data_IF_600068876636
#
_entry.id   IF_600068876636
#
_cell.length_a   1.000
_cell.length_b   1.000
_cell.length_c   1.000
_cell.angle_alpha   90.00
_cell.angle_beta   90.00
_cell.angle_gamma   90.00
#
_symmetry.space_group_name_H-M   'P 1'
#
loop_
_entity.id
_entity.type
_entity.pdbx_description
1 polymer ?
#
# COMPACT_ATOMS: atom_id res chain seq x y z
N UNK A 1 32.01 26.93 38.92
CA UNK A 1 32.82 26.93 38.35
C UNK A 1 32.95 27.22 36.91
N UNK A 2 32.94 28.76 36.19
CA UNK A 2 33.85 29.29 35.42
C UNK A 2 34.45 28.74 34.28
N UNK A 3 34.54 29.36 33.21
CA UNK A 3 34.27 30.80 32.45
C UNK A 3 34.17 30.37 30.99
N UNK A 4 33.35 31.42 30.75
CA UNK A 4 33.55 33.34 29.63
C UNK A 4 34.32 32.93 29.31
N UNK A 5 34.06 33.11 27.69
CA UNK A 5 35.31 34.08 26.93
C UNK A 5 34.37 34.45 25.40
N UNK A 6 33.74 35.12 24.86
CA UNK A 6 33.94 36.45 24.94
C UNK A 6 35.05 36.76 23.21
N UNK A 7 35.04 37.69 22.50
CA UNK A 7 35.71 38.10 21.38
C UNK A 7 35.31 37.68 20.25
N UNK A 8 34.55 38.56 19.41
CA UNK A 8 35.03 39.94 18.95
C UNK A 8 34.94 40.80 17.08
N UNK A 9 33.86 40.95 16.85
CA UNK A 9 34.04 41.75 15.73
C UNK A 9 35.12 41.91 14.56
N UNK A 10 34.92 41.72 13.97
CA UNK A 10 34.89 42.98 12.42
C UNK A 10 34.38 43.22 11.19
N UNK A 11 34.16 44.60 11.26
CA UNK A 11 33.67 44.51 10.14
C UNK A 11 34.05 45.53 8.29
N UNK A 12 33.48 45.22 7.29
CA UNK A 12 34.16 46.04 6.49
C UNK A 12 33.12 45.98 5.40
N UNK A 13 32.86 47.40 5.48
CA UNK A 13 31.68 48.22 4.10
C UNK A 13 32.39 48.45 3.01
N UNK A 14 31.88 48.05 2.32
CA UNK A 14 32.26 48.21 0.44
C UNK A 14 30.63 48.86 -0.41
N UNK A 15 30.56 50.10 0.04
CA UNK A 15 29.92 50.51 -1.37
C UNK A 15 30.69 50.83 -2.92
N UNK A 16 30.05 50.27 -3.36
CA UNK A 16 29.98 50.57 -5.24
C UNK A 16 29.01 50.68 -6.06
N UNK A 17 28.16 51.57 -5.89
CA UNK A 17 27.06 52.60 -6.53
C UNK A 17 27.43 52.52 -8.27
N UNK A 18 26.48 51.95 -8.84
CA UNK A 18 26.89 52.08 -10.18
C UNK A 18 25.30 52.50 -11.31
N UNK A 19 25.03 53.05 -11.29
CA UNK A 19 23.83 53.39 -12.02
C UNK A 19 23.70 52.99 -13.60
N UNK A 20 22.18 52.75 -13.94
CA UNK A 20 21.98 52.96 -15.35
C UNK A 20 21.61 51.92 -15.90
N UNK A 21 20.67 51.78 -16.64
CA UNK A 21 19.63 51.53 -18.41
C UNK A 21 18.47 51.20 -17.86
N UNK A 22 17.72 51.86 -18.47
CA UNK A 22 16.15 51.32 -18.77
C UNK A 22 16.29 50.57 -20.08
N UNK A 23 15.69 49.50 -20.21
CA UNK A 23 15.23 49.16 -22.13
C UNK A 23 14.12 48.23 -21.48
N UNK A 24 12.89 48.87 -21.85
CA UNK A 24 11.69 47.62 -21.82
C UNK A 24 11.80 46.91 -23.16
N UNK A 25 11.71 45.16 -22.56
CA UNK A 25 11.57 44.37 -23.67
C UNK A 25 10.68 43.80 -22.90
N UNK A 26 9.55 43.54 -23.49
CA UNK A 26 8.44 42.51 -23.82
C UNK A 26 8.87 41.49 -23.20
N UNK A 27 9.54 40.61 -22.47
CA UNK A 27 9.84 39.20 -22.49
C UNK A 27 8.29 38.63 -21.82
N UNK A 28 7.74 37.98 -23.09
CA UNK A 28 6.66 37.14 -23.04
C UNK A 28 7.12 35.95 -22.21
N UNK A 29 6.44 35.71 -20.86
CA UNK A 29 6.62 34.75 -19.75
C UNK A 29 6.30 33.54 -20.77
N UNK A 30 7.53 32.45 -20.95
CA UNK A 30 7.00 31.29 -21.07
C UNK A 30 6.05 30.24 -20.39
N UNK A 31 5.05 30.14 -20.40
CA UNK A 31 4.02 28.96 -19.89
C UNK A 31 5.21 28.18 -18.94
N UNK A 32 5.19 28.11 -17.67
CA UNK A 32 5.29 27.04 -16.68
C UNK A 32 5.07 25.56 -17.41
N UNK A 33 5.74 24.71 -18.19
CA UNK A 33 5.76 23.28 -18.41
C UNK A 33 5.29 22.27 -17.20
N UNK A 34 4.31 21.78 -17.01
CA UNK A 34 4.54 21.17 -15.55
C UNK A 34 5.55 19.90 -15.77
N UNK A 35 6.14 20.45 -14.71
CA UNK A 35 7.50 19.37 -14.47
C UNK A 35 6.78 18.07 -14.82
N UNK A 36 6.96 17.23 -15.35
CA UNK A 36 6.86 15.80 -15.37
C UNK A 36 7.83 14.97 -14.28
N UNK A 37 6.89 14.74 -13.31
CA UNK A 37 7.12 13.92 -12.12
C UNK A 37 8.21 12.85 -12.63
N UNK A 38 9.56 12.70 -12.25
CA UNK A 38 10.65 11.51 -12.55
C UNK A 38 10.28 10.47 -11.89
N UNK A 39 10.04 9.50 -12.84
CA UNK A 39 9.21 8.38 -12.37
C UNK A 39 10.47 7.49 -11.45
N UNK A 40 9.71 7.65 -10.06
CA UNK A 40 10.36 6.50 -9.17
C UNK A 40 10.48 5.62 -9.32
N UNK A 41 12.36 5.50 -8.91
CA UNK A 41 12.84 3.80 -9.65
C UNK A 41 12.22 2.54 -8.55
N UNK A 42 11.04 2.60 -9.51
CA UNK A 42 10.55 0.83 -8.56
C UNK A 42 11.07 0.13 -10.25
N UNK A 43 10.92 -1.29 -9.37
CA UNK A 43 11.27 -2.13 -10.48
C UNK A 43 10.42 -2.28 -11.82
N UNK A 44 11.67 -2.56 -12.92
CA UNK A 44 10.92 -2.19 -14.48
C UNK A 44 9.92 -3.19 -14.67
N UNK A 45 8.28 -2.29 -14.12
CA UNK A 45 7.16 -2.55 -14.54
C UNK A 45 6.45 -1.34 -15.18
N UNK A 46 6.21 -1.77 -16.06
CA UNK A 46 5.69 -0.75 -17.29
C UNK A 46 3.78 -0.46 -16.56
N UNK A 47 3.99 1.02 -16.13
CA UNK A 47 2.89 1.64 -15.50
C UNK A 47 1.24 1.97 -16.60
N UNK A 48 0.84 1.80 -16.74
CA UNK A 48 -0.38 2.24 -17.88
C UNK A 48 -0.30 3.71 -17.92
N UNK A 49 -1.18 3.81 -18.94
CA UNK A 49 -1.40 5.66 -18.69
C UNK A 49 -2.92 5.81 -17.57
N UNK A 50 -2.58 6.58 -17.26
CA UNK A 50 -3.60 6.82 -16.27
C UNK A 50 -3.83 6.37 -14.58
N UNK A 51 -2.58 5.30 -14.38
CA UNK A 51 -2.46 4.46 -13.29
C UNK A 51 -1.32 5.40 -12.44
N UNK A 52 -1.63 5.36 -11.09
CA UNK A 52 -1.09 6.24 -10.18
C UNK A 52 -0.08 4.83 -9.55
N UNK A 53 0.86 4.85 -9.16
CA UNK A 53 1.24 4.17 -7.97
C UNK A 53 1.35 4.37 -6.58
N UNK A 54 0.73 3.80 -5.79
CA UNK A 54 0.74 4.30 -4.48
C UNK A 54 2.23 4.22 -3.55
N UNK A 55 2.98 5.18 -2.95
CA UNK A 55 3.61 4.83 -2.62
C UNK A 55 4.14 4.15 -1.15
N UNK A 56 5.31 3.29 -1.24
CA UNK A 56 5.59 2.14 -0.03
C UNK A 56 5.48 2.87 1.36
N UNK A 57 4.88 2.16 2.06
CA UNK A 57 4.53 2.54 3.55
C UNK A 57 3.57 3.67 3.48
N UNK A 58 2.76 3.80 2.52
CA UNK A 58 1.48 4.59 3.05
C UNK A 58 0.36 3.65 3.01
N UNK A 59 -0.46 4.71 4.42
CA UNK A 59 -1.09 4.85 4.86
C UNK A 59 -2.82 5.03 4.20
N UNK A 60 -4.13 3.98 4.23
CA UNK A 60 -4.76 4.80 3.26
C UNK A 60 -6.26 3.93 4.43
N UNK A 61 -7.28 5.16 4.21
CA UNK A 61 -8.70 4.53 4.37
C UNK A 61 -9.17 2.97 3.85
N UNK A 62 -10.04 2.09 5.25
CA UNK A 62 -10.87 1.59 4.39
C UNK A 62 -11.72 1.86 2.97
N UNK A 63 -12.16 1.39 1.88
CA UNK A 63 -12.31 2.00 0.77
C UNK A 63 -11.11 2.67 -0.29
N UNK A 64 -10.44 3.61 0.22
CA UNK A 64 -9.12 3.51 -1.02
C UNK A 64 -8.71 2.39 -1.80
N UNK A 65 -8.18 2.85 -2.61
CA UNK A 65 -7.24 2.11 -3.44
C UNK A 65 -5.62 2.40 -3.46
N UNK A 66 -5.37 1.08 -3.35
CA UNK A 66 -4.21 1.37 -3.63
C UNK A 66 -3.47 0.34 -4.94
N UNK A 67 -2.75 1.34 -5.53
CA UNK A 67 -1.65 0.64 -6.72
C UNK A 67 -0.66 0.33 -6.93
N UNK A 68 -0.48 -1.01 -6.68
CA UNK A 68 1.63 -1.35 -6.22
C UNK A 68 1.99 -2.21 -7.58
N UNK A 69 3.26 -2.46 -7.80
CA UNK A 69 3.85 -3.31 -8.90
C UNK A 69 3.83 -4.05 -8.52
N UNK A 70 3.86 -5.66 -9.07
CA UNK A 70 3.60 -7.15 -8.99
C UNK A 70 4.53 -8.13 -9.54
N UNK A 71 4.98 -9.32 -9.54
CA UNK A 71 5.75 -9.76 -10.16
C UNK A 71 6.85 -9.62 -10.98
N UNK A 72 7.39 -10.26 -11.97
CA UNK A 72 8.83 -10.17 -12.53
C UNK A 72 8.91 -10.50 -13.79
N UNK A 73 9.46 -9.70 -14.64
CA UNK A 73 9.48 -10.11 -16.11
C UNK A 73 8.42 -10.21 -17.35
N UNK A 74 8.86 -11.13 -17.93
CA UNK A 74 7.25 -10.82 -19.01
C UNK A 74 5.98 -10.72 -17.50
N UNK A 75 5.74 -11.26 -16.53
CA UNK A 75 5.09 -11.35 -15.75
C UNK A 75 4.76 -10.15 -14.75
N UNK A 76 5.49 -9.18 -15.10
CA UNK A 76 5.56 -7.77 -14.32
C UNK A 76 4.23 -7.48 -14.33
N UNK A 77 3.62 -6.50 -13.38
CA UNK A 77 2.36 -6.23 -13.85
C UNK A 77 2.01 -5.10 -12.31
N UNK A 78 1.05 -4.38 -12.47
CA UNK A 78 0.01 -3.34 -11.32
C UNK A 78 -1.21 -3.96 -10.81
N UNK A 79 -0.70 -4.41 -9.88
CA UNK A 79 -2.28 -4.38 -8.93
C UNK A 79 -2.79 -3.38 -8.67
N UNK A 80 -4.64 -3.15 -8.48
CA UNK A 80 -4.87 -2.53 -7.67
C UNK A 80 -5.97 -3.01 -6.87
N UNK A 81 -5.77 -2.92 -5.47
CA UNK A 81 -6.56 -3.41 -4.15
C UNK A 81 -7.12 -2.24 -3.91
N UNK A 82 -8.44 -2.36 -3.64
CA UNK A 82 -9.64 -1.52 -2.63
C UNK A 82 -9.53 -3.06 -1.50
N UNK A 83 -9.32 -2.68 0.01
CA UNK A 83 -10.25 -3.11 1.09
C UNK A 83 -11.33 -2.37 1.17
N UNK A 84 -12.51 -3.19 1.06
CA UNK A 84 -13.56 -2.20 0.45
C UNK A 84 -14.65 -2.53 2.56
N UNK A 85 -13.93 -3.89 3.04
CA UNK A 85 -14.82 -3.66 4.07
C UNK A 85 -13.55 -4.91 5.02
N UNK A 86 -13.50 -4.74 6.52
CA UNK A 86 -13.19 -5.27 7.56
C UNK A 86 -14.55 -5.19 8.69
N UNK A 87 -14.10 -7.04 8.92
CA UNK A 87 -15.70 -7.09 9.89
C UNK A 87 -14.99 -8.36 10.86
N UNK A 88 -15.12 -8.07 12.19
CA UNK A 88 -14.76 -9.36 13.48
C UNK A 88 -16.23 -10.40 13.25
N UNK A 89 -15.69 -11.67 12.65
CA UNK A 89 -16.09 -12.41 13.05
C UNK A 89 -16.64 -13.56 14.01
N UNK A 90 -16.91 -14.79 13.64
CA UNK A 90 -17.45 -15.38 15.34
C UNK A 90 -16.66 -16.86 15.17
N UNK A 91 -16.38 -17.36 16.01
CA UNK A 91 -15.79 -19.08 15.34
C UNK A 91 -16.83 -19.80 15.52
N UNK A 92 -18.04 -19.79 15.74
CA UNK A 92 -19.09 -20.63 15.29
C UNK A 92 -19.16 -20.50 14.26
N UNK A 93 -18.91 -19.73 12.91
CA UNK A 93 -19.30 -19.61 11.30
C UNK A 93 -18.43 -20.78 11.21
N UNK A 94 -17.25 -21.34 12.16
CA UNK A 94 -16.38 -22.25 11.40
C UNK A 94 -16.44 -23.90 11.55
N UNK A 95 -18.23 -24.24 12.25
CA UNK A 95 -18.61 -25.39 12.97
C UNK A 95 -18.36 -26.69 11.75
N UNK A 96 -18.10 -26.09 10.65
CA UNK A 96 -17.95 -26.72 9.36
C UNK A 96 -16.70 -27.47 9.06
N UNK A 97 -15.85 -27.02 9.98
CA UNK A 97 -14.24 -27.02 9.34
C UNK A 97 -13.93 -27.27 10.51
N UNK A 98 -12.75 -28.26 10.22
CA UNK A 98 -11.59 -29.11 11.15
C UNK A 98 -10.74 -27.68 11.66
N UNK A 99 -10.54 -27.53 12.32
CA UNK A 99 -9.33 -26.19 13.16
C UNK A 99 -8.48 -27.04 13.97
N UNK A 100 -7.28 -26.45 13.77
CA UNK A 100 -6.42 -26.71 14.91
C UNK A 100 -7.02 -26.12 16.42
N UNK A 101 -6.10 -26.84 17.57
CA UNK A 101 -6.96 -25.77 18.85
C UNK A 101 -6.37 -24.31 18.64
N UNK A 102 -5.46 -24.02 18.02
CA UNK A 102 -4.78 -22.04 18.20
C UNK A 102 -5.69 -21.79 17.12
N UNK A 103 -6.23 -22.35 16.05
CA UNK A 103 -6.98 -21.68 14.99
C UNK A 103 -8.35 -21.89 15.76
N UNK A 104 -9.08 -22.47 16.23
CA UNK A 104 -10.16 -22.17 17.14
C UNK A 104 -9.93 -21.52 18.40
N UNK A 105 -8.96 -21.11 18.95
CA UNK A 105 -8.41 -20.10 19.92
C UNK A 105 -8.67 -18.52 19.36
N UNK A 106 -8.71 -18.55 18.11
CA UNK A 106 -8.06 -17.32 17.43
C UNK A 106 -9.60 -16.34 16.88
N UNK A 107 -9.56 -15.10 17.14
CA UNK A 107 -10.97 -14.22 16.45
C UNK A 107 -10.75 -13.99 15.17
N UNK A 108 -11.55 -14.30 14.69
CA UNK A 108 -12.16 -14.64 12.89
C UNK A 108 -11.88 -12.87 12.59
N UNK A 109 -11.29 -12.40 11.39
CA UNK A 109 -11.92 -11.57 10.78
C UNK A 109 -11.84 -11.63 9.34
N UNK A 110 -12.80 -10.73 8.89
CA UNK A 110 -13.72 -11.23 7.29
C UNK A 110 -13.23 -9.54 6.73
N UNK A 111 -12.58 -9.87 5.55
CA UNK A 111 -11.53 -8.94 4.59
C UNK A 111 -12.00 -8.92 2.90
N UNK A 112 -13.56 -7.91 2.68
CA UNK A 112 -13.93 -7.92 1.69
C UNK A 112 -12.81 -6.73 0.82
N UNK A 113 -12.30 -7.41 -0.06
CA UNK A 113 -11.57 -6.50 -1.19
C UNK A 113 -11.70 -6.74 -2.98
N UNK A 114 -11.26 -5.53 -3.60
CA UNK A 114 -11.72 -5.74 -4.52
C UNK A 114 -10.04 -6.07 -5.37
N UNK A 115 -9.68 -6.67 -6.24
CA UNK A 115 -8.08 -6.76 -6.83
C UNK A 115 -8.41 -6.71 -8.42
N UNK A 116 -7.93 -5.82 -8.96
CA UNK A 116 -8.13 -5.60 -10.55
C UNK A 116 -6.28 -5.53 -10.92
N UNK A 117 -6.01 -6.48 -12.17
CA UNK A 117 -4.37 -6.06 -13.15
C UNK A 117 -5.00 -5.10 -13.83
N UNK A 118 -4.02 -4.09 -13.28
CA UNK A 118 -4.13 -2.90 -14.19
C UNK A 118 -2.73 -2.92 -15.17
N UNK A 119 -1.72 -3.98 -15.13
CA UNK A 119 -0.92 -3.82 -15.71
C UNK A 119 -0.83 -4.41 -17.01
N UNK A 120 0.62 -4.44 -17.78
CA UNK A 120 0.00 -5.63 -19.19
C UNK A 120 0.18 -6.97 -18.90
N UNK A 121 1.06 -7.47 -17.45
CA UNK A 121 1.36 -8.56 -17.26
C UNK A 121 0.11 -9.76 -16.85
N UNK A 122 0.11 -10.64 -17.36
CA UNK A 122 -0.54 -11.79 -16.76
C UNK A 122 -0.35 -13.00 -15.76
N UNK A 123 -0.71 -12.82 -14.78
CA UNK A 123 -0.47 -13.18 -13.51
C UNK A 123 -0.91 -14.55 -13.37
N UNK A 124 0.22 -15.23 -12.58
CA UNK A 124 -0.35 -16.44 -12.21
C UNK A 124 -1.18 -16.91 -11.32
N UNK A 125 -1.84 -18.55 -11.30
CA UNK A 125 -2.43 -18.40 -9.76
C UNK A 125 -1.77 -17.77 -8.70
N UNK A 126 -2.01 -17.32 -7.84
CA UNK A 126 -1.43 -16.42 -6.53
C UNK A 126 -2.45 -15.82 -5.44
N UNK A 127 -1.67 -16.00 -4.64
CA UNK A 127 -2.51 -15.64 -3.03
C UNK A 127 -2.85 -14.16 -3.70
N UNK A 128 -3.69 -13.36 -3.09
CA UNK A 128 -3.79 -11.99 -2.94
C UNK A 128 -2.62 -11.78 -2.00
N UNK A 129 -2.10 -10.78 -2.18
CA UNK A 129 -0.88 -10.36 -1.23
C UNK A 129 -1.59 -8.99 -0.25
N UNK A 130 -2.55 -9.42 0.22
CA UNK A 130 -3.13 -9.10 1.17
C UNK A 130 -2.73 -10.10 3.03
N UNK A 131 -2.33 -9.38 3.63
CA UNK A 131 -1.72 -9.96 4.88
C UNK A 131 -2.71 -8.74 6.27
N UNK A 132 -2.86 -9.56 6.87
CA UNK A 132 -3.31 -8.83 8.44
C UNK A 132 -2.04 -8.61 9.27
N UNK A 133 -2.05 -7.36 9.77
CA UNK A 133 -1.25 -6.85 11.05
C UNK A 133 -1.29 -6.76 12.33
N UNK A 134 -1.13 -7.64 13.66
CA UNK A 134 -1.67 -7.64 14.45
C UNK A 134 -1.50 -6.95 15.68
N UNK A 135 -1.33 -6.63 17.09
CA UNK A 135 -1.23 -5.83 18.09
C UNK A 135 0.20 -6.17 18.43
N UNK A 136 0.72 -7.02 17.79
CA UNK A 136 1.98 -8.08 18.26
C UNK A 136 3.19 -7.57 17.01
N UNK A 137 2.72 -6.64 16.29
CA UNK A 137 3.48 -6.67 15.01
C UNK A 137 3.94 -7.80 14.41
N UNK A 138 3.09 -8.23 14.01
CA UNK A 138 2.86 -9.42 13.42
C UNK A 138 2.12 -9.87 11.95
N UNK A 139 2.87 -9.58 10.95
CA UNK A 139 1.78 -9.80 9.61
C UNK A 139 1.93 -11.07 9.71
N UNK A 140 0.84 -11.71 8.58
CA UNK A 140 0.30 -12.53 8.66
C UNK A 140 -0.93 -12.81 7.49
N UNK A 141 -0.76 -14.31 6.57
CA UNK A 141 -0.93 -14.47 5.53
C UNK A 141 -2.76 -14.58 5.60
N UNK A 142 -3.89 -15.03 4.82
CA UNK A 142 -4.87 -14.71 4.95
C UNK A 142 -5.09 -16.56 5.67
N UNK A 143 -6.07 -16.92 5.87
CA UNK A 143 -6.21 -18.50 6.58
C UNK A 143 -6.84 -19.41 5.54
N UNK A 144 -6.13 -20.24 4.83
CA UNK A 144 -6.51 -20.86 3.96
C UNK A 144 -7.64 -22.41 4.92
N UNK A 145 -9.00 -22.19 4.12
CA UNK A 145 -10.06 -23.22 4.62
C UNK A 145 -9.75 -24.35 3.52
N UNK A 146 -10.27 -25.66 3.81
CA UNK A 146 -10.33 -26.93 3.11
C UNK A 146 -11.88 -26.70 3.18
N UNK A 147 -12.64 -26.67 1.46
CA UNK A 147 -13.99 -26.47 1.24
C UNK A 147 -14.82 -25.29 1.44
N UNK A 148 -16.08 -25.50 1.01
CA UNK A 148 -16.29 -23.84 0.70
C UNK A 148 -16.66 -23.50 2.04
N UNK A 149 -16.51 -22.10 2.09
CA UNK A 149 -17.09 -20.73 3.15
C UNK A 149 -18.26 -19.79 2.77
N UNK A 150 -19.01 -20.53 2.00
CA UNK A 150 -20.28 -19.42 2.27
C UNK A 150 -20.25 -17.98 2.40
N UNK A 151 -19.71 -17.58 3.74
CA UNK A 151 -19.63 -16.04 4.41
C UNK A 151 -18.87 -15.71 3.87
N UNK A 152 -17.68 -16.12 3.43
CA UNK A 152 -16.18 -15.05 3.01
C UNK A 152 -15.43 -16.33 1.60
N UNK A 153 -16.63 -15.94 0.83
CA UNK A 153 -15.91 -17.13 -0.33
C UNK A 153 -14.61 -16.16 -0.67
N UNK A 154 -13.48 -16.89 -0.22
CA UNK A 154 -12.07 -16.48 -0.68
C UNK A 154 -11.65 -17.06 -1.37
N UNK A 155 -10.44 -16.95 -2.42
CA UNK A 155 -9.49 -17.50 -2.53
C UNK A 155 -8.61 -17.30 -3.11
N UNK A 156 -7.05 -17.63 -4.24
CA UNK A 156 -6.43 -17.18 -4.64
C UNK A 156 -6.66 -16.43 -6.00
N UNK A 157 -6.14 -15.84 -6.68
CA UNK A 157 -6.26 -14.96 -7.94
C UNK A 157 -6.04 -16.45 -9.11
N UNK A 158 -7.18 -15.94 -10.05
CA UNK A 158 -7.45 -16.91 -11.40
C UNK A 158 -5.63 -17.46 -11.88
N UNK A 159 -5.74 -18.50 -12.27
CA UNK A 159 -4.67 -18.74 -13.53
C UNK A 159 -5.02 -17.87 -14.72
N UNK A 160 -3.94 -17.22 -14.89
CA UNK A 160 -4.29 -16.42 -15.98
C UNK A 160 -4.77 -14.87 -15.80
N UNK A 161 -4.69 -14.79 -14.67
CA UNK A 161 -5.16 -12.88 -14.33
C UNK A 161 -4.40 -12.18 -15.46
N UNK A 162 -5.37 -12.11 -16.30
CA UNK A 162 -5.16 -10.84 -17.62
C UNK A 162 -4.89 -9.76 -17.36
N UNK A 163 -4.88 -8.68 -18.10
CA UNK A 163 -4.80 -6.86 -17.89
C UNK A 163 -6.46 -7.14 -17.86
N UNK A 164 -6.51 -6.17 -17.16
CA UNK A 164 -8.41 -6.01 -16.93
C UNK A 164 -9.46 -6.74 -16.13
N UNK A 165 -8.43 -7.94 -15.79
CA UNK A 165 -9.22 -8.68 -14.96
C UNK A 165 -9.19 -8.07 -13.39
N UNK A 166 -10.27 -8.53 -13.06
CA UNK A 166 -11.26 -7.90 -11.32
C UNK A 166 -11.64 -9.31 -11.08
N UNK A 167 -11.36 -9.23 -9.75
CA UNK A 167 -11.95 -10.37 -8.52
C UNK A 167 -12.45 -9.54 -7.35
N UNK A 168 -13.21 -10.30 -6.94
CA UNK A 168 -13.55 -9.60 -5.23
C UNK A 168 -13.83 -10.62 -4.31
N UNK A 169 -12.46 -10.78 -3.86
CA UNK A 169 -12.29 -11.57 -2.66
C UNK A 169 -12.85 -11.42 -1.56
N UNK A 170 -13.24 -12.61 -0.54
CA UNK A 170 -12.95 -12.41 0.54
C UNK A 170 -12.56 -13.39 1.41
N UNK A 171 -11.76 -12.52 2.32
CA UNK A 171 -10.41 -12.97 3.16
C UNK A 171 -10.25 -13.16 4.17
N UNK A 172 -10.13 -14.26 4.91
CA UNK A 172 -10.42 -15.08 6.74
C UNK A 172 -9.30 -14.98 6.79
N UNK A 173 -8.76 -14.12 8.09
CA UNK A 173 -7.79 -13.80 8.93
C UNK A 173 -7.85 -14.49 10.47
N UNK A 174 -7.62 -15.42 11.03
CA UNK A 174 -6.97 -15.96 12.43
C UNK A 174 -6.58 -15.62 13.38
N UNK A 175 -7.12 -14.19 13.58
CA UNK A 175 -5.74 -13.39 14.55
C UNK A 175 -5.81 -14.36 15.88
N UNK A 176 -4.42 -14.71 16.74
CA UNK A 176 -4.15 -15.42 17.48
C UNK A 176 -5.05 -14.85 19.20
N UNK A 177 -4.75 -15.65 20.08
CA UNK A 177 -5.20 -15.01 20.89
C UNK A 177 -4.85 -14.03 21.72
N UNK A 178 -5.14 -12.62 22.33
CA UNK A 178 -4.52 -11.97 23.34
C UNK A 178 -4.34 -10.95 22.21
N UNK A 179 -4.08 -10.85 20.86
CA UNK A 179 -3.46 -9.92 19.83
C UNK A 179 -5.44 -9.36 18.98
N UNK A 180 -5.08 -8.46 18.06
CA UNK A 180 -6.10 -7.59 17.51
C UNK A 180 -5.49 -7.31 16.77
N UNK A 181 -6.90 -7.69 15.16
CA UNK A 181 -6.33 -7.06 14.30
C UNK A 181 -5.94 -5.42 13.98
N UNK A 182 -4.58 -4.93 13.32
CA UNK A 182 -4.43 -3.46 13.72
C UNK A 182 -4.76 -3.08 12.21
N UNK A 183 -4.08 -3.80 10.92
CA UNK A 183 -4.12 -3.20 9.63
C UNK A 183 -4.40 -4.19 8.89
N UNK A 184 -4.74 -4.26 7.69
CA UNK A 184 -4.38 -5.25 6.18
C UNK A 184 -3.83 -4.24 5.46
N UNK A 185 -2.67 -5.01 4.85
CA UNK A 185 -1.36 -4.66 4.77
C UNK A 185 -0.93 -5.06 3.15
N UNK A 186 -1.02 -4.25 2.28
CA UNK A 186 -0.64 -4.84 0.65
C UNK A 186 0.68 -4.98 0.92
N UNK A 187 1.51 -6.18 0.58
CA UNK A 187 2.74 -6.65 1.02
C UNK A 187 3.05 -7.57 -0.67
N UNK A 188 3.79 -6.56 -1.08
CA UNK A 188 3.95 -6.93 -2.69
C UNK A 188 5.90 -7.07 -2.45
N UNK A 189 6.33 -8.04 -3.49
CA UNK A 189 8.10 -8.16 -3.31
C UNK A 189 8.43 -6.94 -4.39
N UNK A 190 8.00 -6.25 -4.47
CA UNK A 190 8.19 -4.92 -5.87
C UNK A 190 8.49 -4.07 -4.47
N UNK A 191 7.89 -3.46 -3.84
CA UNK A 191 8.26 -2.14 -2.47
C UNK A 191 8.96 -2.84 -0.90
N UNK A 192 9.60 -2.12 -0.83
CA UNK A 192 10.33 -2.52 0.67
C UNK A 192 9.26 -2.12 1.76
N UNK A 193 8.64 -1.16 1.77
CA UNK A 193 7.26 -1.12 3.14
C UNK A 193 5.95 -1.32 2.30
N UNK A 194 4.97 -2.29 3.20
CA UNK A 194 3.85 -2.26 2.87
C UNK A 194 2.67 -1.00 2.90
N UNK A 195 1.91 -0.91 2.08
CA UNK A 195 0.47 -0.16 2.39
C UNK A 195 -0.03 -0.51 3.03
N UNK A 196 -1.09 0.09 3.95
CA UNK A 196 -1.43 -0.14 4.85
C UNK A 196 -2.66 0.61 5.08
N UNK A 197 -4.24 -0.51 5.62
CA UNK A 197 -5.27 0.23 5.45
C UNK A 197 -5.36 -0.48 7.20
N UNK A 198 -5.39 0.53 8.14
CA UNK A 198 -5.77 0.67 9.59
C UNK A 198 -7.35 0.15 9.89
N UNK A 199 -7.40 -0.95 10.45
CA UNK A 199 -8.55 -1.29 11.13
C UNK A 199 -8.88 -0.31 12.32
N UNK A 200 -9.96 0.32 12.50
CA UNK A 200 -10.32 1.06 13.54
C UNK A 200 -10.90 0.01 14.54
N UNK A 201 -10.25 0.49 15.99
CA UNK A 201 -10.96 -0.53 17.08
C UNK A 201 -12.51 -1.14 16.96
N UNK A 202 -12.72 -2.15 16.85
CA UNK A 202 -13.94 -2.60 16.92
C UNK A 202 -15.06 -1.88 18.08
N UNK A 203 -15.49 -1.07 18.09
CA UNK A 203 -16.62 -0.36 18.66
C UNK A 203 -17.49 -1.41 19.28
#
# INVERSE_FOLDING_TARGET
MRRMSAGLLFTAVVLAVGSTACSSQDTKVPAATPTETAPSTGPNVKVPQGVTLTDAGATLEVGDKASAPVGKGARASVLSVTVSKVVKGSMKDFTSFVLSAKQRASTPYYVSATVTNEGPGTMRQTDVPLFGFDSTDTAFPPTSLVGTFDRCAGGPLPAGFAPQDRVKPCLVYLVPPKATLQAVQLRTSNQTEPISWPVGSPE
#
